data_IF_352026021676
#
_entry.id   IF_352026021676
#
_cell.length_a   1.000
_cell.length_b   1.000
_cell.length_c   1.000
_cell.angle_alpha   90.00
_cell.angle_beta   90.00
_cell.angle_gamma   90.00
#
_symmetry.space_group_name_H-M   'P 1'
#
loop_
_entity.id
_entity.type
_entity.pdbx_description
1 polymer ?
#
# COMPACT_ATOMS: atom_id res chain seq x y z
N UNK A 1 46.64 -57.94 -47.34
CA UNK A 1 46.83 -57.72 -48.94
C UNK A 1 46.72 -56.14 -48.88
N UNK A 2 47.73 -55.84 -49.18
CA UNK A 2 48.52 -55.09 -50.18
C UNK A 2 47.89 -54.58 -50.90
N UNK A 3 48.53 -53.55 -51.56
CA UNK A 3 48.80 -52.42 -52.42
C UNK A 3 47.58 -52.04 -53.42
N UNK A 4 47.78 -50.86 -54.06
CA UNK A 4 48.58 -49.84 -54.29
C UNK A 4 48.44 -48.09 -54.41
N UNK A 5 49.34 -47.63 -54.30
CA UNK A 5 49.65 -45.98 -54.91
C UNK A 5 49.20 -45.92 -56.06
N UNK A 6 48.54 -44.64 -56.91
CA UNK A 6 49.33 -43.74 -57.74
C UNK A 6 49.23 -42.10 -57.56
N UNK A 7 50.62 -41.83 -57.64
CA UNK A 7 50.82 -40.18 -57.64
C UNK A 7 50.25 -39.46 -58.58
N UNK A 8 49.64 -38.17 -59.05
CA UNK A 8 49.45 -37.66 -59.86
C UNK A 8 49.84 -35.95 -59.66
N UNK A 9 51.10 -35.27 -59.92
CA UNK A 9 51.50 -34.26 -59.56
C UNK A 9 51.29 -33.42 -61.22
N UNK A 10 50.73 -32.05 -61.06
CA UNK A 10 50.85 -30.64 -62.26
C UNK A 10 49.77 -29.78 -62.52
N UNK A 11 49.63 -29.35 -62.33
CA UNK A 11 50.47 -27.47 -62.29
C UNK A 11 49.29 -26.56 -62.84
N UNK A 12 49.18 -25.41 -61.84
CA UNK A 12 49.10 -23.72 -62.50
C UNK A 12 47.80 -23.83 -63.92
N UNK A 13 46.98 -22.93 -63.84
CA UNK A 13 46.51 -22.18 -64.44
C UNK A 13 45.25 -21.14 -63.81
N UNK A 14 45.91 -19.77 -63.95
CA UNK A 14 44.98 -18.70 -62.90
C UNK A 14 44.02 -18.33 -64.80
N UNK A 15 42.46 -18.06 -64.28
CA UNK A 15 41.58 -16.98 -65.53
C UNK A 15 40.87 -17.31 -64.59
N UNK A 16 40.26 -16.17 -63.60
CA UNK A 16 39.76 -14.60 -64.50
C UNK A 16 38.09 -14.84 -64.06
N UNK A 17 38.04 -13.85 -63.09
CA UNK A 17 36.22 -13.71 -62.57
C UNK A 17 36.19 -12.84 -63.82
N UNK A 18 34.73 -13.14 -64.57
CA UNK A 18 33.68 -12.38 -65.16
C UNK A 18 32.18 -12.46 -64.56
N UNK A 19 31.87 -11.42 -64.15
CA UNK A 19 30.38 -11.29 -63.27
C UNK A 19 29.62 -10.97 -64.50
N UNK A 20 28.52 -11.91 -64.46
CA UNK A 20 27.01 -11.62 -65.31
C UNK A 20 26.35 -10.92 -64.11
N UNK A 21 26.15 -9.78 -64.19
CA UNK A 21 24.82 -8.97 -64.08
C UNK A 21 23.19 -9.38 -64.29
N UNK A 22 22.64 -9.40 -63.45
CA UNK A 22 21.18 -9.83 -64.11
C UNK A 22 20.46 -8.46 -63.58
N UNK A 23 19.74 -7.65 -64.17
CA UNK A 23 19.07 -6.08 -63.61
C UNK A 23 17.43 -6.75 -63.33
N UNK A 24 17.28 -6.64 -62.32
CA UNK A 24 15.97 -6.60 -62.09
C UNK A 24 15.13 -5.15 -62.00
N UNK A 25 14.62 -4.72 -62.88
CA UNK A 25 13.98 -3.59 -62.32
C UNK A 25 12.90 -3.83 -61.60
N UNK A 26 12.82 -3.38 -60.44
CA UNK A 26 11.81 -3.19 -59.45
C UNK A 26 11.01 -1.82 -59.94
N UNK A 27 10.04 -1.83 -60.31
CA UNK A 27 9.11 -0.87 -60.16
C UNK A 27 8.81 -0.31 -58.73
N UNK A 28 9.15 0.63 -58.53
CA UNK A 28 9.19 1.45 -56.85
C UNK A 28 7.76 2.45 -57.08
N UNK A 29 6.66 1.86 -56.37
CA UNK A 29 5.43 2.50 -56.07
C UNK A 29 6.22 3.29 -55.21
N UNK A 30 5.51 5.12 -54.97
CA UNK A 30 5.81 5.52 -53.98
C UNK A 30 5.20 5.62 -52.85
N UNK A 31 5.37 4.87 -51.74
CA UNK A 31 4.68 5.07 -50.68
C UNK A 31 4.76 6.41 -50.05
N UNK A 32 3.94 6.59 -49.65
CA UNK A 32 3.72 8.01 -49.00
C UNK A 32 3.94 7.46 -47.45
N UNK A 33 4.77 7.63 -46.62
CA UNK A 33 5.52 7.84 -45.68
C UNK A 33 4.32 8.90 -44.81
N UNK A 34 3.17 8.36 -44.29
CA UNK A 34 2.61 9.26 -43.31
C UNK A 34 3.75 9.67 -42.40
N UNK A 35 4.44 10.65 -41.82
CA UNK A 35 5.66 10.77 -40.86
C UNK A 35 4.50 11.11 -40.02
N UNK A 36 4.44 10.84 -38.87
CA UNK A 36 3.21 10.96 -37.77
C UNK A 36 4.18 11.94 -36.83
N UNK A 37 3.80 13.27 -36.37
CA UNK A 37 4.85 13.93 -35.98
C UNK A 37 5.31 13.50 -34.70
N UNK A 38 6.91 13.80 -34.48
CA UNK A 38 7.68 13.28 -33.42
C UNK A 38 7.12 13.83 -32.15
N UNK A 39 6.11 13.98 -31.30
CA UNK A 39 6.14 13.92 -29.90
C UNK A 39 6.93 13.41 -29.35
N UNK A 40 7.73 14.24 -28.61
CA UNK A 40 8.70 13.81 -27.30
C UNK A 40 7.80 13.57 -26.21
N UNK A 41 7.67 12.23 -25.18
CA UNK A 41 7.31 12.10 -24.05
C UNK A 41 7.45 10.54 -23.72
N UNK A 42 8.16 9.97 -23.33
CA UNK A 42 8.16 8.67 -22.66
C UNK A 42 6.78 8.31 -21.63
N UNK A 43 6.04 7.07 -21.63
CA UNK A 43 4.86 7.34 -20.76
C UNK A 43 5.16 6.90 -19.74
N UNK A 44 4.93 7.65 -18.15
CA UNK A 44 4.94 7.93 -16.89
C UNK A 44 3.05 8.01 -16.00
N UNK A 45 3.36 6.83 -15.20
CA UNK A 45 2.05 6.00 -14.94
C UNK A 45 1.85 5.20 -16.42
N UNK A 46 1.47 3.97 -16.20
CA UNK A 46 1.56 3.68 -17.76
C UNK A 46 0.32 4.21 -18.67
N UNK A 47 0.84 4.75 -19.76
CA UNK A 47 -0.14 6.05 -20.56
C UNK A 47 -0.01 7.09 -19.14
N UNK A 48 -0.25 7.45 -18.88
CA UNK A 48 -0.26 8.81 -18.15
C UNK A 48 0.09 9.99 -18.27
N UNK A 49 0.18 11.17 -17.32
CA UNK A 49 0.16 12.82 -17.83
C UNK A 49 1.09 13.26 -16.79
N UNK A 50 1.94 14.37 -17.11
CA UNK A 50 2.67 14.62 -15.50
C UNK A 50 1.99 15.81 -14.93
N UNK A 51 1.69 15.40 -14.06
CA UNK A 51 0.72 16.25 -12.65
C UNK A 51 1.11 17.87 -12.72
N UNK A 52 -0.01 18.36 -13.34
CA UNK A 52 0.52 20.39 -13.48
C UNK A 52 0.96 20.92 -12.53
N UNK A 53 0.59 20.50 -11.22
CA UNK A 53 1.20 21.77 -10.00
C UNK A 53 0.68 20.15 -8.83
N UNK A 54 1.60 20.94 -7.69
CA UNK A 54 1.31 20.17 -6.33
C UNK A 54 0.28 20.03 -5.62
N UNK A 55 -0.66 21.46 -5.95
CA UNK A 55 -1.79 21.66 -5.14
C UNK A 55 -3.06 20.75 -6.08
N UNK A 56 -2.86 20.62 -7.58
CA UNK A 56 -4.32 19.53 -8.10
C UNK A 56 -4.44 18.01 -7.36
N UNK A 57 -3.78 17.78 -6.47
CA UNK A 57 -4.16 16.15 -5.85
C UNK A 57 -3.53 16.09 -4.10
N UNK A 58 -3.77 17.54 -3.59
CA UNK A 58 -3.27 17.58 -2.41
C UNK A 58 -3.50 16.75 -1.02
N UNK A 59 -4.23 15.75 -1.65
CA UNK A 59 -4.47 14.65 -0.78
C UNK A 59 -3.23 13.24 -1.21
N UNK A 60 -2.85 13.02 -2.21
CA UNK A 60 -1.83 12.19 -2.61
C UNK A 60 -0.31 12.47 -1.80
N UNK A 61 0.31 11.69 -0.95
CA UNK A 61 1.14 11.50 -0.04
C UNK A 61 2.23 10.29 -0.75
N UNK A 62 3.26 10.34 -0.57
CA UNK A 62 4.84 9.24 -0.79
C UNK A 62 4.78 8.95 1.06
N UNK A 63 5.42 7.39 0.73
CA UNK A 63 5.73 6.79 1.80
C UNK A 63 7.67 6.43 1.96
N UNK A 64 8.04 7.54 2.34
CA UNK A 64 9.49 7.07 1.84
C UNK A 64 10.58 6.63 3.52
N UNK A 65 11.89 5.81 3.04
CA UNK A 65 12.38 5.50 3.84
C UNK A 65 13.01 6.63 4.77
N UNK A 66 12.63 6.93 6.03
CA UNK A 66 13.03 7.82 7.12
C UNK A 66 14.37 8.39 7.19
N UNK A 67 15.49 6.75 6.92
CA UNK A 67 17.01 7.29 6.84
C UNK A 67 17.86 7.66 5.35
N UNK A 68 16.51 7.73 4.16
CA UNK A 68 16.61 8.53 3.19
C UNK A 68 16.67 9.66 3.15
N UNK A 69 17.21 11.20 3.15
CA UNK A 69 17.24 11.72 3.06
C UNK A 69 15.87 12.60 1.65
N UNK A 70 16.89 12.10 0.66
CA UNK A 70 15.92 12.58 -0.35
C UNK A 70 14.65 11.71 -1.01
N UNK A 71 13.69 12.72 -0.94
CA UNK A 71 12.12 11.40 -0.86
C UNK A 71 11.85 10.73 -1.67
N UNK A 72 12.56 11.04 -3.33
CA UNK A 72 12.98 10.18 -4.27
C UNK A 72 13.28 9.02 -4.35
N UNK A 73 14.59 9.44 -3.57
CA UNK A 73 15.49 8.03 -3.57
C UNK A 73 14.71 6.93 -2.67
N UNK A 74 14.01 7.88 -1.69
CA UNK A 74 13.70 6.76 -0.65
C UNK A 74 11.71 6.33 -0.48
N UNK A 75 11.12 6.83 -1.42
CA UNK A 75 10.07 6.61 -2.11
C UNK A 75 9.94 4.99 -2.04
N UNK A 76 8.69 4.31 -1.67
CA UNK A 76 8.03 2.77 -1.74
C UNK A 76 6.68 2.68 -1.88
N UNK A 77 6.04 3.37 -1.70
CA UNK A 77 4.89 3.40 -1.65
C UNK A 77 4.03 4.58 -1.53
N UNK A 78 2.79 4.89 -2.44
CA UNK A 78 1.51 6.01 -2.33
C UNK A 78 1.11 5.82 -0.97
N UNK A 79 0.21 6.67 -0.90
CA UNK A 79 -1.04 7.02 0.14
C UNK A 79 -2.17 8.08 -0.14
N UNK A 80 -2.96 8.02 0.77
CA UNK A 80 -3.70 9.62 0.55
C UNK A 80 -4.01 9.75 2.13
N UNK A 81 -4.19 11.49 2.08
CA UNK A 81 -4.31 11.82 3.27
C UNK A 81 -5.82 11.86 3.35
N UNK A 82 -6.30 11.78 4.62
CA UNK A 82 -7.67 11.13 5.13
C UNK A 82 -8.25 12.00 6.34
N UNK A 83 -7.15 12.67 6.71
CA UNK A 83 -6.99 13.58 8.23
C UNK A 83 -6.03 13.99 7.74
N UNK A 84 -5.62 15.28 8.45
CA UNK A 84 -4.72 16.23 8.97
C UNK A 84 -3.73 15.40 9.02
N UNK A 85 -3.51 14.23 9.51
CA UNK A 85 -2.69 13.74 10.49
C UNK A 85 -2.87 12.36 10.35
N UNK A 86 -3.68 11.72 9.29
CA UNK A 86 -4.37 10.05 9.10
C UNK A 86 -4.35 10.01 8.00
N UNK A 87 -3.08 8.91 7.80
CA UNK A 87 -3.29 8.47 5.96
C UNK A 87 -3.49 6.88 5.88
N UNK A 88 -4.30 6.98 4.76
CA UNK A 88 -4.93 5.70 3.91
C UNK A 88 -3.82 4.87 3.29
N UNK A 89 -3.50 3.67 2.94
CA UNK A 89 -2.56 3.18 2.09
C UNK A 89 -2.94 2.01 2.39
N UNK A 90 -2.12 1.13 1.20
CA UNK A 90 -2.07 -0.50 1.25
C UNK A 90 -1.40 -1.36 2.41
N UNK A 91 -1.92 -1.93 3.22
CA UNK A 91 -1.33 -3.31 3.91
C UNK A 91 0.19 -3.23 3.46
N UNK A 92 -0.04 -4.00 2.60
CA UNK A 92 1.40 -4.88 2.00
C UNK A 92 2.29 -3.49 1.84
N UNK A 93 2.17 -2.66 2.16
CA UNK A 93 3.49 -1.53 1.79
C UNK A 93 4.22 -1.33 3.18
N UNK A 94 3.15 -2.34 4.69
CA UNK A 94 3.93 -2.39 6.29
C UNK A 94 5.15 -2.97 6.56
N UNK A 95 6.18 -3.45 5.46
CA UNK A 95 6.93 -4.41 5.59
C UNK A 95 8.28 -4.07 6.89
N UNK A 96 8.05 -2.36 6.83
CA UNK A 96 8.64 -1.70 7.84
C UNK A 96 8.70 -1.64 9.15
N UNK A 97 8.95 -0.89 10.39
CA UNK A 97 8.45 -0.42 11.15
C UNK A 97 7.80 1.23 11.03
N UNK A 98 6.86 1.30 11.66
CA UNK A 98 6.79 2.93 12.05
C UNK A 98 7.44 3.63 12.05
N UNK A 99 8.92 3.50 13.17
CA UNK A 99 9.95 4.00 13.33
C UNK A 99 10.64 4.38 12.17
N UNK A 100 10.75 3.68 10.95
CA UNK A 100 11.62 3.62 9.98
C UNK A 100 10.37 4.28 8.50
N UNK A 101 9.33 4.99 8.37
CA UNK A 101 8.43 5.44 7.64
C UNK A 101 8.20 6.91 7.48
N UNK A 102 8.41 7.68 7.06
CA UNK A 102 8.05 9.42 7.45
C UNK A 102 7.07 9.25 5.66
N UNK A 103 5.94 10.78 5.85
CA UNK A 103 4.96 10.54 5.16
C UNK A 103 5.77 11.71 4.42
N UNK A 104 5.64 11.89 3.31
CA UNK A 104 5.71 13.11 2.75
C UNK A 104 4.66 13.74 1.63
N UNK A 105 4.26 14.88 1.69
CA UNK A 105 2.91 15.61 1.05
C UNK A 105 3.27 16.98 0.36
N UNK A 106 2.67 17.70 -0.36
CA UNK A 106 2.37 18.70 -0.46
C UNK A 106 3.40 18.78 -2.22
N UNK A 107 3.50 17.79 -2.38
CA UNK A 107 5.27 17.50 -3.29
C UNK A 107 4.60 17.30 -4.64
N UNK A 108 4.95 17.91 -6.03
CA UNK A 108 4.69 16.97 -7.52
C UNK A 108 5.76 16.78 -7.74
N UNK A 109 7.27 16.84 -7.85
CA UNK A 109 8.18 16.60 -7.72
C UNK A 109 8.85 16.30 -6.65
N UNK A 110 9.12 15.02 -6.16
CA UNK A 110 9.97 14.28 -4.76
C UNK A 110 11.43 14.53 -4.61
N UNK A 111 12.02 15.62 -6.03
CA UNK A 111 13.87 15.48 -5.76
C UNK A 111 13.50 17.06 -5.27
N UNK A 112 13.36 18.23 -5.81
CA UNK A 112 12.89 19.46 -5.93
C UNK A 112 11.86 20.28 -5.10
N UNK A 113 10.81 19.53 -4.85
CA UNK A 113 9.74 20.40 -4.24
C UNK A 113 10.08 20.21 -2.65
N UNK A 114 10.20 21.37 -1.59
CA UNK A 114 9.92 21.57 -0.44
C UNK A 114 8.73 20.79 0.63
N UNK A 115 7.94 20.26 -0.05
CA UNK A 115 6.69 19.47 0.99
C UNK A 115 6.51 19.89 2.45
N UNK A 116 6.01 19.01 2.57
CA UNK A 116 6.38 18.52 4.18
C UNK A 116 6.35 17.28 4.51
N UNK A 117 7.41 17.15 5.52
CA UNK A 117 7.51 15.36 5.83
C UNK A 117 6.96 15.32 7.44
N UNK A 118 6.25 14.03 7.77
CA UNK A 118 5.94 13.99 9.07
C UNK A 118 6.39 12.38 9.02
N UNK A 119 6.79 12.42 10.44
CA UNK A 119 7.06 10.93 10.83
C UNK A 119 5.86 9.86 11.67
N UNK A 120 5.76 9.00 11.01
CA UNK A 120 4.69 7.69 11.37
C UNK A 120 4.63 7.37 12.83
N UNK A 121 3.78 8.08 13.38
CA UNK A 121 3.79 7.86 14.96
C UNK A 121 3.34 6.08 15.22
N UNK A 122 2.69 5.85 14.42
CA UNK A 122 2.35 4.49 14.54
C UNK A 122 1.09 4.09 13.02
N UNK A 123 1.22 2.68 13.06
CA UNK A 123 0.78 1.89 11.84
C UNK A 123 -0.73 0.31 12.32
N UNK A 124 -1.87 1.05 11.56
CA UNK A 124 -3.10 -0.16 11.82
C UNK A 124 -2.70 -0.68 10.40
N UNK A 125 -2.42 -2.05 10.26
CA UNK A 125 -3.04 -2.83 9.67
C UNK A 125 -4.26 -3.50 10.02
N UNK A 126 -5.19 -3.60 8.61
CA UNK A 126 -6.50 -4.36 8.99
C UNK A 126 -6.49 -5.33 9.51
N UNK A 127 -6.99 -6.12 10.67
CA UNK A 127 -7.10 -7.37 11.17
C UNK A 127 -7.60 -8.66 10.26
N UNK A 128 -7.85 -8.17 8.74
CA UNK A 128 -8.15 -9.59 8.38
C UNK A 128 -7.30 -9.68 6.76
N UNK A 129 -6.25 -8.08 7.08
CA UNK A 129 -5.05 -8.56 6.04
C UNK A 129 -5.44 -9.96 5.72
N UNK A 130 -4.70 -10.94 4.64
CA UNK A 130 -4.27 -11.97 4.24
C UNK A 130 -3.05 -11.54 3.22
N UNK A 131 -1.60 -11.69 3.79
CA UNK A 131 -0.63 -11.54 2.61
C UNK A 131 -0.74 -12.42 1.15
N UNK A 132 -1.23 -13.54 1.37
CA UNK A 132 -1.33 -14.58 0.41
C UNK A 132 -2.20 -13.94 -0.43
N UNK A 133 -3.84 -13.45 -0.23
CA UNK A 133 -4.60 -13.23 -1.25
C UNK A 133 -4.66 -11.39 -1.71
N UNK A 134 -4.05 -11.11 -0.48
CA UNK A 134 -4.40 -9.52 -0.48
C UNK A 134 -5.82 -8.85 -0.27
N UNK A 135 -6.86 -10.16 0.51
CA UNK A 135 -7.66 -9.49 0.91
C UNK A 135 -7.42 -8.60 2.28
N UNK A 136 -8.34 -7.57 2.16
CA UNK A 136 -8.66 -6.42 3.23
C UNK A 136 -6.73 -5.58 3.25
N UNK A 137 -6.06 -5.58 1.95
CA UNK A 137 -5.24 -5.16 2.00
C UNK A 137 -5.35 -3.39 1.97
N UNK A 138 -5.47 -3.16 3.19
CA UNK A 138 -5.53 -1.75 3.60
C UNK A 138 -4.85 -1.50 5.22
N UNK A 139 -4.09 -0.30 5.03
CA UNK A 139 -3.77 0.31 6.62
C UNK A 139 -4.06 1.85 6.99
N UNK A 140 -4.16 2.19 8.29
CA UNK A 140 -3.81 3.09 8.62
C UNK A 140 -2.52 3.84 9.29
N UNK A 141 -1.95 4.97 9.24
CA UNK A 141 -0.95 5.40 9.48
C UNK A 141 -1.17 6.87 9.98
N UNK A 142 -0.85 7.08 11.18
CA UNK A 142 -1.06 7.72 12.22
C UNK A 142 -0.08 8.81 12.30
N UNK A 143 0.14 9.97 11.95
CA UNK A 143 0.76 10.88 11.96
C UNK A 143 1.83 11.41 13.28
N UNK A 144 2.95 11.56 13.51
CA UNK A 144 3.52 12.50 14.60
C UNK A 144 2.98 13.92 14.81
N UNK A 145 2.60 14.49 13.53
CA UNK A 145 2.36 16.17 13.14
C UNK A 145 1.12 16.14 12.42
N UNK A 146 0.32 16.73 12.64
CA UNK A 146 -0.90 16.97 11.33
C UNK A 146 0.29 17.69 9.68
N UNK A 147 -0.08 17.43 8.78
CA UNK A 147 -0.03 18.68 7.44
C UNK A 147 -0.90 19.09 7.39
N UNK A 148 -0.41 20.05 6.23
CA UNK A 148 -1.26 21.40 6.22
C UNK A 148 -2.09 20.89 4.76
N UNK A 149 -1.46 19.76 3.78
CA UNK A 149 -2.41 19.57 2.65
C UNK A 149 -3.33 18.97 2.52
N UNK A 150 -4.67 18.81 1.68
CA UNK A 150 -5.79 19.09 2.15
C UNK A 150 -6.26 17.65 2.22
N UNK A 151 -7.37 16.98 3.16
CA UNK A 151 -7.61 15.43 3.20
C UNK A 151 -8.85 15.23 1.73
N UNK A 152 -8.43 14.13 1.32
CA UNK A 152 -9.94 13.76 0.51
C UNK A 152 -10.81 12.97 1.62
N UNK A 153 -12.13 12.82 1.46
CA UNK A 153 -13.11 12.42 1.49
C UNK A 153 -12.88 10.71 1.31
N UNK A 154 -13.18 9.54 1.70
CA UNK A 154 -13.39 8.32 1.60
C UNK A 154 -14.40 7.75 1.54
N UNK A 155 -15.05 7.14 0.72
CA UNK A 155 -16.13 6.52 0.12
C UNK A 155 -16.90 5.66 1.13
N UNK A 156 -18.06 5.82 1.65
CA UNK A 156 -18.72 5.39 2.90
C UNK A 156 -19.87 4.50 1.63
N UNK A 157 -20.65 3.20 2.51
CA UNK A 157 -21.62 2.80 1.85
C UNK A 157 -22.69 3.22 1.22
N UNK A 158 -22.99 4.31 1.84
CA UNK A 158 -24.49 5.19 1.06
C UNK A 158 -23.83 6.14 -0.32
N UNK A 159 -22.18 5.78 -0.87
CA UNK A 159 -22.05 6.53 -1.67
C UNK A 159 -22.01 5.60 -2.86
N UNK A 160 -22.04 3.96 -2.97
CA UNK A 160 -21.65 3.30 -3.75
C UNK A 160 -22.66 3.29 -5.03
N UNK A 161 -23.31 3.80 -4.70
CA UNK A 161 -24.01 4.56 -6.44
C UNK A 161 -23.29 5.16 -7.28
N UNK A 162 -22.14 6.47 -6.95
CA UNK A 162 -21.31 7.04 -7.56
C UNK A 162 -20.57 6.35 -8.51
N UNK A 163 -20.19 5.41 -8.47
CA UNK A 163 -19.09 4.51 -9.27
C UNK A 163 -19.31 3.28 -9.44
N UNK A 164 -20.59 3.19 -10.74
CA UNK A 164 -20.87 1.77 -11.39
C UNK A 164 -19.65 1.30 -12.23
N UNK A 165 -19.67 0.37 -12.50
CA UNK A 165 -18.23 -0.28 -13.54
C UNK A 165 -18.70 1.01 -15.04
N UNK A 166 -18.09 1.23 -15.54
CA UNK A 166 -17.54 1.96 -17.14
C UNK A 166 -17.13 3.06 -16.13
N UNK A 167 -16.93 3.58 -15.24
CA UNK A 167 -17.47 4.84 -14.53
C UNK A 167 -15.60 5.46 -14.47
N UNK A 168 -15.37 6.57 -15.30
CA UNK A 168 -13.87 7.28 -15.23
C UNK A 168 -13.22 7.29 -13.58
N UNK A 169 -11.96 6.86 -13.28
CA UNK A 169 -11.37 7.15 -12.20
C UNK A 169 -9.99 7.60 -12.50
N UNK A 170 -9.56 8.45 -11.33
CA UNK A 170 -8.40 8.84 -11.35
C UNK A 170 -7.82 8.28 -10.86
N UNK A 171 -6.28 7.86 -10.84
CA UNK A 171 -4.94 7.23 -10.49
C UNK A 171 -3.86 8.43 -10.44
N UNK A 172 -3.31 8.72 -9.12
CA UNK A 172 -2.09 9.28 -8.94
C UNK A 172 -1.01 8.56 -8.23
N UNK A 173 0.09 8.93 -8.54
CA UNK A 173 1.62 8.39 -8.22
C UNK A 173 3.16 8.95 -8.82
N UNK A 174 3.65 8.50 -8.03
CA UNK A 174 5.43 8.49 -8.98
C UNK A 174 6.03 7.21 -8.86
N UNK A 175 5.01 5.95 -9.18
CA UNK A 175 5.73 4.65 -9.43
C UNK A 175 6.18 4.50 -11.00
N UNK A 176 6.65 3.06 -10.83
CA UNK A 176 7.39 2.79 -12.44
C UNK A 176 6.53 3.24 -13.65
N UNK A 177 7.25 3.95 -14.20
CA UNK A 177 6.27 4.55 -15.63
C UNK A 177 6.58 3.74 -16.75
N UNK A 178 6.97 1.87 -16.60
CA UNK A 178 7.43 1.33 -17.79
C UNK A 178 7.33 0.15 -16.98
N UNK A 179 7.29 -0.54 -16.32
CA UNK A 179 7.47 -2.01 -15.85
C UNK A 179 8.95 -2.45 -15.48
N UNK A 180 9.55 -1.30 -15.92
CA UNK A 180 10.86 -1.95 -15.63
C UNK A 180 12.21 -1.40 -14.88
N UNK A 181 10.97 -0.59 -13.25
CA UNK A 181 11.99 0.00 -12.66
C UNK A 181 12.23 1.65 -12.63
N UNK A 182 11.73 2.43 -13.89
CA UNK A 182 11.96 3.68 -14.39
C UNK A 182 11.10 4.70 -13.42
N UNK A 183 11.20 5.07 -12.32
CA UNK A 183 10.74 6.00 -11.48
C UNK A 183 10.58 7.22 -11.65
N UNK A 184 9.47 7.93 -11.82
CA UNK A 184 9.59 9.53 -11.92
C UNK A 184 9.34 10.04 -10.68
N UNK A 185 10.50 11.10 -10.52
CA UNK A 185 10.60 11.57 -9.78
C UNK A 185 9.33 13.03 -9.81
N UNK A 186 8.76 13.00 -10.59
CA UNK A 186 7.38 14.16 -10.95
C UNK A 186 6.28 13.10 -10.97
N UNK A 187 4.95 13.95 -10.27
CA UNK A 187 3.66 12.65 -9.74
C UNK A 187 2.96 12.71 -11.52
N UNK A 188 2.32 11.94 -11.85
CA UNK A 188 1.81 11.43 -12.94
C UNK A 188 0.05 11.26 -12.49
N UNK A 189 -0.33 11.27 -13.41
CA UNK A 189 -1.76 11.36 -13.23
C UNK A 189 -2.75 10.40 -14.57
N UNK A 190 -2.95 9.43 -14.43
CA UNK A 190 -4.03 8.75 -15.28
C UNK A 190 -5.24 8.55 -15.09
N UNK A 191 -6.50 8.06 -16.20
CA UNK A 191 -8.06 8.20 -15.77
C UNK A 191 -8.07 6.49 -16.76
N UNK A 192 -8.60 5.74 -15.61
CA UNK A 192 -8.55 4.48 -15.79
C UNK A 192 -10.25 4.13 -15.89
N UNK A 193 -10.86 3.04 -16.66
CA UNK A 193 -12.53 3.09 -16.14
C UNK A 193 -12.92 2.17 -15.74
N UNK A 194 -13.37 1.66 -14.54
CA UNK A 194 -13.76 0.42 -13.27
C UNK A 194 -14.28 -0.28 -14.59
N UNK A 195 -14.15 -1.53 -13.73
CA UNK A 195 -14.35 -2.69 -14.70
C UNK A 195 -15.41 -3.77 -13.68
N UNK A 196 -16.25 -4.20 -14.35
CA UNK A 196 -16.88 -5.01 -13.88
C UNK A 196 -16.61 -5.99 -12.75
N UNK A 197 -17.23 -6.55 -11.64
CA UNK A 197 -16.79 -7.43 -10.76
C UNK A 197 -16.77 -9.10 -11.14
N UNK A 198 -17.67 -9.58 -12.39
CA UNK A 198 -17.44 -10.54 -13.16
C UNK A 198 -16.66 -10.67 -14.25
N UNK A 199 -16.51 -9.37 -14.92
CA UNK A 199 -15.12 -9.47 -15.96
C UNK A 199 -13.88 -9.23 -14.88
N UNK A 200 -13.61 -8.67 -13.70
CA UNK A 200 -12.46 -8.51 -13.37
C UNK A 200 -12.19 -10.11 -12.40
N UNK A 201 -13.10 -10.78 -12.41
CA UNK A 201 -12.96 -12.59 -12.05
C UNK A 201 -12.76 -13.37 -13.05
N UNK A 202 -13.16 -12.92 -13.93
CA UNK A 202 -13.02 -13.74 -15.33
C UNK A 202 -11.48 -13.40 -15.99
N UNK A 203 -10.82 -12.22 -15.18
CA UNK A 203 -9.71 -12.13 -16.05
C UNK A 203 -8.35 -12.85 -15.00
N UNK A 204 -8.94 -12.65 -13.69
CA UNK A 204 -7.73 -13.19 -12.52
C UNK A 204 -8.23 -14.63 -12.54
N UNK A 205 -9.19 -15.50 -13.04
CA UNK A 205 -9.50 -16.96 -12.46
C UNK A 205 -10.34 -16.90 -11.15
N UNK A 206 -11.16 -17.90 -10.81
CA UNK A 206 -11.91 -18.47 -9.58
C UNK A 206 -11.28 -18.01 -8.24
N UNK A 207 -11.83 -17.36 -7.57
CA UNK A 207 -11.27 -16.89 -5.88
C UNK A 207 -10.03 -16.03 -6.18
N UNK A 208 -9.64 -15.60 -7.03
CA UNK A 208 -8.48 -14.39 -6.74
C UNK A 208 -9.29 -13.10 -6.38
N UNK A 209 -10.39 -12.45 -7.03
CA UNK A 209 -10.98 -11.60 -6.44
C UNK A 209 -12.04 -11.97 -6.27
N UNK A 210 -11.87 -10.69 -4.98
CA UNK A 210 -13.04 -10.67 -3.55
C UNK A 210 -14.00 -9.38 -3.99
N UNK A 211 -14.85 -9.84 -4.67
CA UNK A 211 -15.98 -8.16 -4.88
C UNK A 211 -16.54 -7.21 -3.71
N UNK A 212 -16.54 -8.37 -2.95
CA UNK A 212 -16.85 -7.23 -1.80
C UNK A 212 -15.82 -6.37 -1.03
N UNK A 213 -15.02 -6.65 -1.36
CA UNK A 213 -13.24 -6.27 -0.70
C UNK A 213 -12.54 -5.51 -2.14
N UNK A 214 -12.67 -6.04 -3.15
CA UNK A 214 -11.85 -5.74 -4.50
C UNK A 214 -12.55 -4.77 -5.51
N UNK A 215 -12.08 -4.10 -6.23
CA UNK A 215 -12.60 -3.81 -7.10
C UNK A 215 -11.39 -3.71 -7.99
N UNK A 216 -11.58 -3.35 -9.74
CA UNK A 216 -10.84 -3.31 -10.61
C UNK A 216 -10.82 -2.45 -11.35
N UNK A 217 -9.97 -1.82 -12.15
CA UNK A 217 -9.42 -0.54 -13.16
C UNK A 217 -8.56 -0.79 -14.06
N UNK A 218 -9.06 -0.74 -15.29
CA UNK A 218 -8.33 -0.97 -16.80
C UNK A 218 -8.84 -0.87 -17.83
N UNK A 219 -8.27 -0.50 -19.02
CA UNK A 219 -9.05 -1.09 -20.41
C UNK A 219 -8.92 -2.09 -21.24
N UNK A 220 -9.66 -2.90 -20.48
CA UNK A 220 -9.46 -4.39 -21.20
C UNK A 220 -10.07 -4.50 -22.52
N UNK A 221 -8.76 -5.91 -22.94
CA UNK A 221 -8.56 -5.71 -24.01
C UNK A 221 -7.82 -5.23 -25.12
N UNK A 222 -6.91 -3.74 -24.04
CA UNK A 222 -6.27 -2.71 -24.78
C UNK A 222 -4.88 -2.28 -23.91
N UNK A 223 -5.20 -2.37 -22.47
CA UNK A 223 -4.27 -2.63 -21.65
C UNK A 223 -3.86 -0.89 -21.73
N UNK A 224 -2.08 -0.73 -21.33
CA UNK A 224 -1.63 0.46 -22.06
C UNK A 224 -1.78 1.39 -21.23
N UNK A 225 -3.08 1.13 -19.76
CA UNK A 225 -3.40 2.59 -18.53
C UNK A 225 -3.49 1.56 -17.00
N UNK A 226 -2.14 2.01 -16.19
CA UNK A 226 -2.54 1.35 -15.31
C UNK A 226 -1.41 1.96 -13.81
N UNK A 227 -1.83 1.63 -12.84
CA UNK A 227 -0.82 1.69 -11.31
C UNK A 227 0.27 1.37 -11.75
N UNK A 228 1.87 1.20 -11.44
CA UNK A 228 2.70 0.23 -11.28
C UNK A 228 3.52 0.53 -9.67
N UNK A 229 4.57 -0.18 -9.93
CA UNK A 229 5.97 -0.48 -8.98
C UNK A 229 5.39 1.13 -8.12
N UNK A 230 5.52 0.92 -6.76
CA UNK A 230 5.73 2.59 -6.46
C UNK A 230 4.35 3.49 -5.46
N UNK A 231 3.20 2.78 -6.68
CA UNK A 231 1.65 3.72 -6.74
C UNK A 231 1.02 3.05 -5.75
N UNK A 232 1.75 1.48 -5.41
CA UNK A 232 1.35 0.66 -4.46
C UNK A 232 0.81 1.57 -2.75
N UNK A 233 -0.58 1.39 -2.24
CA UNK A 233 -0.97 1.99 -1.50
C UNK A 233 -1.79 3.55 -1.52
N UNK A 234 -1.20 4.29 -3.07
CA UNK A 234 -2.01 5.07 -3.44
C UNK A 234 -3.36 5.02 -4.04
N UNK A 235 -4.32 6.31 -4.14
CA UNK A 235 -5.56 6.11 -4.31
C UNK A 235 -6.21 6.21 -5.72
N UNK A 236 -7.89 5.48 -6.03
CA UNK A 236 -8.14 5.74 -7.10
C UNK A 236 -9.19 6.27 -6.99
N UNK A 237 -9.64 7.21 -7.33
CA UNK A 237 -10.70 8.52 -7.23
C UNK A 237 -11.68 8.69 -8.25
N UNK A 238 -12.54 8.92 -7.89
CA UNK A 238 -13.59 9.18 -8.87
C UNK A 238 -14.54 11.14 -8.14
N UNK A 239 -15.30 11.21 -9.28
CA UNK A 239 -15.81 12.66 -9.23
C UNK A 239 -16.75 12.42 -8.08
N UNK A 240 -17.57 13.20 -7.67
CA UNK A 240 -18.51 12.84 -6.94
C UNK A 240 -18.99 14.30 -6.72
N UNK A 241 -19.38 15.08 -7.88
CA UNK A 241 -20.30 16.31 -7.81
C UNK A 241 -19.35 17.39 -7.67
N UNK A 242 -18.44 17.42 -8.44
CA UNK A 242 -17.09 18.25 -8.66
C UNK A 242 -16.18 18.25 -7.52
N UNK A 243 -15.99 17.34 -6.74
CA UNK A 243 -15.70 16.79 -5.57
C UNK A 243 -14.37 15.11 -5.55
N UNK A 244 -13.75 15.29 -5.15
CA UNK A 244 -12.61 13.60 -5.59
C UNK A 244 -13.10 12.78 -4.23
N UNK A 245 -13.92 11.56 -4.55
CA UNK A 245 -13.93 10.91 -3.72
C UNK A 245 -12.95 9.71 -3.80
N UNK A 246 -12.28 8.91 -2.59
CA UNK A 246 -11.56 8.07 -2.89
C UNK A 246 -12.36 7.02 -2.72
N UNK A 247 -12.35 5.70 -3.65
CA UNK A 247 -13.12 4.44 -3.70
C UNK A 247 -12.29 3.26 -3.64
N UNK A 248 -11.00 3.27 -3.63
CA UNK A 248 -9.92 2.45 -3.18
C UNK A 248 -8.57 2.75 -3.14
N UNK A 249 -7.70 1.82 -2.84
CA UNK A 249 -6.64 1.72 -2.53
C UNK A 249 -5.67 0.68 -3.62
N UNK A 250 -4.45 0.99 -4.38
CA UNK A 250 -3.34 0.35 -4.89
C UNK A 250 -3.13 -0.90 -4.75
N UNK A 251 -3.34 -1.91 -5.18
CA UNK A 251 -2.94 -3.32 -4.35
C UNK A 251 -2.17 -3.82 -4.82
N UNK A 252 -2.74 -4.54 -6.33
CA UNK A 252 -1.70 -5.36 -6.93
C UNK A 252 -2.41 -5.68 -8.34
N UNK A 253 -1.45 -6.71 -9.53
CA UNK A 253 -2.20 -6.81 -10.58
C UNK A 253 -0.66 -7.69 -11.16
N UNK A 254 -1.07 -8.84 -12.34
CA UNK A 254 -0.42 -9.53 -12.88
C UNK A 254 1.16 -9.19 -13.59
N UNK A 255 0.76 -7.19 -13.74
CA UNK A 255 1.88 -6.39 -14.66
C UNK A 255 0.94 -5.03 -14.66
N UNK A 256 1.69 -4.32 -15.02
CA UNK A 256 1.32 -3.05 -15.14
C UNK A 256 0.87 -2.92 -16.74
N UNK A 257 -0.51 -2.34 -17.19
CA UNK A 257 -1.23 -2.19 -18.31
C UNK A 257 -1.28 -3.33 -18.86
N UNK A 258 -1.32 -4.37 -18.62
CA UNK A 258 -1.49 -5.06 -19.42
C UNK A 258 -3.07 -5.62 -20.11
N UNK A 259 -3.25 -5.89 -21.48
CA UNK A 259 -4.68 -5.83 -22.39
C UNK A 259 -5.68 -6.67 -21.66
N UNK A 260 -5.04 -7.52 -20.80
CA UNK A 260 -5.99 -8.84 -20.30
C UNK A 260 -6.45 -8.69 -19.07
N UNK A 261 -5.39 -7.75 -18.30
CA UNK A 261 -5.41 -8.08 -16.24
C UNK A 261 -5.91 -6.80 -16.49
N UNK A 262 -6.80 -6.12 -15.74
CA UNK A 262 -6.84 -4.84 -15.06
C UNK A 262 -6.36 -4.83 -13.43
N UNK A 263 -5.58 -3.58 -13.55
CA UNK A 263 -5.33 -3.50 -11.80
C UNK A 263 -6.57 -3.72 -10.52
N UNK A 264 -5.83 -3.94 -9.45
CA UNK A 264 -7.26 -4.12 -8.34
C UNK A 264 -6.31 -4.03 -7.17
N UNK A 265 -7.23 -2.54 -7.14
CA UNK A 265 -7.79 -1.99 -5.40
C UNK A 265 -8.36 -2.83 -4.67
N UNK A 266 -7.98 -2.51 -3.53
CA UNK A 266 -8.48 -2.69 -2.15
C UNK A 266 -10.03 -1.45 -2.09
N UNK A 267 -11.20 -2.11 -2.22
CA UNK A 267 -12.75 -1.17 -2.29
C UNK A 267 -12.79 -0.76 -0.65
N UNK A 268 -13.10 0.74 -0.59
CA UNK A 268 -12.81 1.41 0.72
C UNK A 268 -14.00 1.36 1.12
N UNK A 269 -15.12 1.13 1.02
CA UNK A 269 -16.26 1.69 1.20
C UNK A 269 -17.20 0.70 2.22
N UNK A 270 -16.76 -0.96 2.07
CA UNK A 270 -17.00 -2.08 2.76
C UNK A 270 -15.81 -1.87 3.87
N UNK A 271 -15.04 -1.68 4.01
CA UNK A 271 -14.39 -0.95 5.26
C UNK A 271 -14.58 0.24 5.93
N UNK A 272 -15.22 1.35 5.53
CA UNK A 272 -15.35 2.72 6.14
C UNK A 272 -16.09 2.05 7.54
N UNK A 273 -17.46 1.74 7.72
CA UNK A 273 -17.76 1.97 8.70
C UNK A 273 -16.79 0.85 10.04
N UNK A 274 -16.26 -0.57 9.56
CA UNK A 274 -15.69 -1.21 10.64
C UNK A 274 -14.65 -0.64 11.17
N UNK A 275 -13.54 -0.24 10.02
CA UNK A 275 -12.13 -0.28 10.20
C UNK A 275 -11.96 1.72 10.06
N UNK A 276 -12.01 2.07 8.46
CA UNK A 276 -11.39 3.30 8.84
C UNK A 276 -12.08 4.64 9.52
N UNK A 277 -13.56 4.32 9.72
CA UNK A 277 -14.68 5.91 10.03
C UNK A 277 -13.90 6.02 11.64
N UNK A 278 -13.28 5.01 12.47
CA UNK A 278 -12.52 5.35 13.83
C UNK A 278 -11.42 6.06 13.71
N UNK A 279 -10.80 6.30 12.69
CA UNK A 279 -9.68 7.19 12.19
C UNK A 279 -9.69 8.66 12.18
N UNK A 280 -11.06 8.50 11.54
CA UNK A 280 -11.46 10.36 11.07
C UNK A 280 -11.93 10.79 11.59
N UNK A 281 -13.01 10.26 13.44
CA UNK A 281 -13.27 11.13 14.07
C UNK A 281 -13.18 10.09 15.65
N UNK A 282 -12.24 10.58 15.60
CA UNK A 282 -11.69 9.26 16.73
C UNK A 282 -11.92 9.76 18.53
N UNK A 283 -13.29 9.03 18.56
CA UNK A 283 -14.20 9.29 20.56
C UNK A 283 -13.80 8.02 20.97
N UNK A 284 -12.84 7.15 20.55
CA UNK A 284 -13.02 5.56 21.36
C UNK A 284 -11.81 5.35 22.56
N UNK A 285 -12.95 4.51 23.03
CA UNK A 285 -11.73 3.80 24.67
C UNK A 285 -10.89 3.36 23.43
N UNK A 286 -9.70 2.90 24.40
CA UNK A 286 -8.54 2.09 23.59
C UNK A 286 -9.00 0.75 23.37
N UNK A 287 -7.81 0.09 22.43
CA UNK A 287 -7.91 -1.08 22.37
C UNK A 287 -7.84 -2.07 23.15
N UNK A 288 -7.78 -3.36 23.40
CA UNK A 288 -7.12 -3.85 24.22
C UNK A 288 -5.74 -4.22 24.57
N UNK A 289 -5.18 -4.19 25.76
CA UNK A 289 -3.71 -4.39 26.42
C UNK A 289 -3.14 -5.32 25.21
N UNK A 290 -2.00 -5.34 24.81
CA UNK A 290 -1.05 -6.62 24.13
C UNK A 290 -0.73 -7.33 25.05
N UNK A 291 -0.50 -8.86 24.77
CA UNK A 291 0.56 -9.35 25.44
C UNK A 291 0.95 -9.81 26.56
N UNK A 292 -0.24 -9.86 27.53
CA UNK A 292 -0.33 -9.68 28.80
C UNK A 292 0.53 -10.96 29.18
N UNK A 293 1.59 -11.13 30.14
CA UNK A 293 2.38 -11.95 30.86
C UNK A 293 2.62 -12.08 32.34
N UNK A 294 2.59 -13.05 32.91
CA UNK A 294 3.17 -13.04 34.36
C UNK A 294 3.95 -14.11 34.66
N UNK A 295 4.92 -13.54 35.68
CA UNK A 295 5.91 -14.68 35.92
C UNK A 295 5.95 -14.11 37.60
N UNK A 296 6.38 -15.49 38.34
CA UNK A 296 6.80 -15.53 39.58
C UNK A 296 8.45 -14.79 39.53
N UNK A 297 8.26 -13.64 40.79
CA UNK A 297 9.60 -12.77 40.57
C UNK A 297 10.38 -13.41 42.15
N UNK A 298 11.21 -13.00 42.82
CA UNK A 298 11.83 -13.04 44.02
C UNK A 298 10.16 -12.16 44.96
N UNK A 299 9.70 -12.60 45.86
CA UNK A 299 8.39 -12.11 46.62
C UNK A 299 7.37 -11.29 46.25
N UNK A 300 6.86 -11.62 44.48
CA UNK A 300 5.87 -10.92 43.97
C UNK A 300 5.49 -12.12 43.00
N UNK A 301 4.59 -11.23 42.22
CA UNK A 301 3.96 -11.83 40.70
C UNK A 301 4.03 -10.70 40.51
N UNK A 302 4.77 -10.50 38.73
CA UNK A 302 5.57 -9.60 37.92
C UNK A 302 4.38 -9.85 36.64
N UNK A 303 3.26 -9.03 36.76
CA UNK A 303 2.63 -9.03 35.50
C UNK A 303 3.21 -7.80 34.57
N UNK A 304 3.04 -8.53 33.00
CA UNK A 304 3.60 -7.49 31.86
C UNK A 304 2.85 -7.40 30.96
N UNK A 305 2.83 -6.11 30.18
CA UNK A 305 1.62 -6.11 29.23
C UNK A 305 2.82 -5.10 27.91
N UNK A 306 1.40 -5.11 26.52
CA UNK A 306 2.45 -4.19 25.98
C UNK A 306 1.22 -3.12 25.35
N UNK A 307 1.55 -1.87 25.66
CA UNK A 307 0.31 -0.73 25.11
C UNK A 307 -0.97 -1.07 23.91
N UNK A 308 -1.97 -1.21 24.31
CA UNK A 308 -2.60 -1.43 22.84
C UNK A 308 -2.39 -0.88 21.42
N UNK A 309 -3.01 -1.07 20.70
CA UNK A 309 -2.60 -1.05 19.16
C UNK A 309 -2.48 0.31 18.67
N UNK A 310 -4.08 0.80 19.04
CA UNK A 310 -4.56 1.64 18.84
C UNK A 310 -5.48 2.22 20.60
N UNK A 311 -4.47 3.93 20.49
CA UNK A 311 -5.14 4.68 21.71
C UNK A 311 -6.72 5.22 21.53
N UNK A 312 -7.18 4.49 20.62
CA UNK A 312 -8.63 5.40 20.62
C UNK A 312 -8.75 7.04 19.78
N UNK A 313 -7.55 7.48 19.47
CA UNK A 313 -7.84 8.82 18.99
C UNK A 313 -6.74 9.85 20.10
N UNK A 314 -7.16 9.18 21.37
CA UNK A 314 -6.34 10.38 22.55
C UNK A 314 -5.46 9.56 23.05
N UNK A 315 -4.34 9.76 23.67
CA UNK A 315 -3.04 9.71 24.58
C UNK A 315 -3.56 8.65 24.94
N UNK A 316 -2.73 7.72 25.37
CA UNK A 316 -3.26 6.64 27.25
C UNK A 316 -2.92 7.69 27.76
N UNK A 317 -4.07 7.87 28.47
CA UNK A 317 -3.17 8.31 30.39
C UNK A 317 -3.29 7.31 31.20
N UNK A 318 -3.47 6.08 31.03
CA UNK A 318 -3.37 4.66 32.04
C UNK A 318 -3.74 3.86 32.21
N UNK A 319 -3.23 2.93 33.07
CA UNK A 319 -3.75 1.39 32.98
C UNK A 319 -4.38 0.85 34.11
N UNK A 320 -5.73 0.14 34.27
CA UNK A 320 -6.52 -0.43 35.05
C UNK A 320 -6.19 -2.04 34.91
N UNK A 321 -5.53 -2.45 36.46
CA UNK A 321 -5.12 -3.70 36.53
C UNK A 321 -6.10 -4.22 37.58
N UNK A 322 -7.31 -5.05 37.54
CA UNK A 322 -8.19 -5.74 38.75
C UNK A 322 -7.58 -7.21 38.93
N UNK A 323 -7.55 -7.57 39.91
CA UNK A 323 -7.04 -9.30 40.35
C UNK A 323 -8.00 -9.60 40.73
N UNK A 324 -8.58 -11.04 40.77
CA UNK A 324 -9.18 -11.83 41.55
C UNK A 324 -8.73 -13.19 42.11
N UNK A 325 -9.50 -13.59 42.70
CA UNK A 325 -10.49 -13.17 43.97
C UNK A 325 -9.98 -12.15 44.75
N UNK A 326 -10.65 -11.51 45.77
CA UNK A 326 -10.37 -10.09 46.51
C UNK A 326 -10.68 -8.70 45.69
N UNK A 327 -11.02 -8.86 44.54
CA UNK A 327 -11.22 -7.51 43.57
C UNK A 327 -10.18 -6.46 44.00
N UNK A 328 -8.69 -6.55 44.45
CA UNK A 328 -7.44 -5.31 44.37
C UNK A 328 -7.67 -5.05 42.89
N UNK A 329 -8.16 -3.09 43.09
CA UNK A 329 -7.37 -2.57 41.65
C UNK A 329 -6.14 -2.00 41.87
N UNK A 330 -5.77 -2.01 41.13
CA UNK A 330 -4.11 -0.57 40.63
C UNK A 330 -4.63 0.04 39.28
N UNK A 331 -4.50 1.41 39.49
CA UNK A 331 -4.58 2.23 38.52
C UNK A 331 -3.12 2.70 38.54
N UNK A 332 -2.36 2.68 37.42
CA UNK A 332 -1.29 3.14 36.99
C UNK A 332 -0.83 4.45 35.79
N UNK A 333 0.01 4.68 35.58
CA UNK A 333 0.48 5.52 34.79
C UNK A 333 0.76 5.20 33.45
N UNK A 334 0.64 6.42 32.49
CA UNK A 334 0.04 6.17 30.87
C UNK A 334 2.06 5.04 30.16
N UNK A 335 2.82 6.00 30.98
CA UNK A 335 4.27 4.68 30.69
C UNK A 335 4.20 3.72 31.46
N UNK A 336 3.50 2.93 32.58
CA UNK A 336 3.35 1.72 33.00
C UNK A 336 3.54 0.21 31.99
N UNK A 337 4.11 -0.30 32.06
CA UNK A 337 4.29 -1.66 31.48
C UNK A 337 4.38 -3.16 31.90
N UNK A 338 4.48 -2.46 33.46
CA UNK A 338 4.43 -3.75 34.24
C UNK A 338 3.33 -3.03 35.78
N UNK A 339 3.40 -4.44 36.46
CA UNK A 339 2.82 -4.40 37.65
C UNK A 339 3.42 -5.39 38.61
N UNK A 340 4.60 -5.33 39.63
CA UNK A 340 4.32 -6.76 41.03
C UNK A 340 3.74 -6.11 42.33
N UNK A 341 2.88 -7.89 41.99
CA UNK A 341 1.90 -7.85 42.81
C UNK A 341 1.93 -8.85 43.72
N UNK A 342 2.18 -9.06 45.25
CA UNK A 342 1.87 -10.50 46.21
C UNK A 342 0.74 -11.12 45.73
N UNK A 343 0.39 -12.65 45.41
CA UNK A 343 -0.70 -13.29 44.96
C UNK A 343 -0.41 -14.50 46.59
N UNK A 344 -1.83 -14.74 46.68
CA UNK A 344 -1.49 -16.16 47.55
C UNK A 344 -1.19 -17.22 47.07
N UNK A 345 0.25 -18.11 47.58
CA UNK A 345 0.27 -19.57 46.83
C UNK A 345 -1.01 -20.38 47.03
N UNK A 346 -0.97 -21.34 45.80
CA UNK A 346 -1.46 -22.42 45.55
C UNK A 346 -3.07 -22.17 45.41
N UNK A 347 -3.18 -20.68 44.71
CA UNK A 347 -4.21 -20.24 43.77
C UNK A 347 -4.08 -19.55 42.77
N UNK A 348 -5.07 -19.53 41.54
CA UNK A 348 -5.53 -19.12 40.40
C UNK A 348 -5.92 -18.16 40.66
N UNK A 349 -5.02 -16.79 39.95
CA UNK A 349 -5.60 -15.74 39.84
C UNK A 349 -5.62 -15.27 38.49
N UNK A 350 -6.80 -14.19 38.44
CA UNK A 350 -7.73 -13.93 37.49
C UNK A 350 -6.70 -12.12 37.19
N UNK A 351 -6.12 -11.69 36.96
CA UNK A 351 -5.98 -10.86 36.09
C UNK A 351 -6.74 -9.97 35.16
N UNK A 352 -7.59 -8.99 35.32
CA UNK A 352 -7.59 -8.18 33.85
C UNK A 352 -7.53 -7.00 34.02
N UNK A 353 -6.63 -7.07 32.52
CA UNK A 353 -5.93 -5.40 32.65
C UNK A 353 -6.75 -4.50 31.06
N UNK A 354 -6.73 -3.34 31.47
CA UNK A 354 -7.76 -2.13 31.09
C UNK A 354 -6.59 -0.99 30.29
N UNK A 355 -6.73 -0.60 29.33
CA UNK A 355 -5.85 0.77 29.16
C UNK A 355 -6.83 1.99 28.95
N UNK A 356 -6.47 2.84 29.15
CA UNK A 356 -7.17 4.05 29.09
C UNK A 356 -6.63 5.71 28.56
N UNK A 357 -7.51 5.82 28.12
CA UNK A 357 -7.77 7.48 27.98
C UNK A 357 -8.35 8.51 28.16
N UNK A 358 -8.63 9.47 27.52
CA UNK A 358 -9.50 10.54 27.97
C UNK A 358 -11.12 10.33 27.43
N UNK A 359 -11.74 9.29 26.34
CA UNK A 359 -13.02 8.75 26.43
C UNK A 359 -13.46 7.52 27.30
N UNK A 360 -12.35 6.70 27.72
CA UNK A 360 -12.34 6.14 28.72
C UNK A 360 -11.51 4.65 28.93
N UNK A 361 -11.87 3.39 29.23
CA UNK A 361 -11.49 2.09 29.48
C UNK A 361 -11.48 1.11 28.48
N UNK A 362 -9.90 0.60 27.80
CA UNK A 362 -10.42 -0.24 26.97
C UNK A 362 -11.22 -2.04 27.50
N UNK A 363 -12.10 -2.71 26.79
CA UNK A 363 -12.59 -3.88 27.06
C UNK A 363 -11.15 -4.32 27.39
N UNK A 364 -11.60 -5.26 29.03
CA UNK A 364 -10.31 -6.38 29.58
C UNK A 364 -9.75 -7.61 28.93
N UNK A 365 -8.51 -7.14 28.96
CA UNK A 365 -7.50 -8.42 28.43
C UNK A 365 -7.20 -9.29 29.59
N UNK A 366 -7.42 -10.19 29.84
CA UNK A 366 -7.72 -11.51 31.23
C UNK A 366 -6.70 -12.13 30.74
N UNK A 367 -5.79 -12.56 31.85
CA UNK A 367 -4.96 -13.42 31.99
C UNK A 367 -5.13 -14.28 33.43
N UNK A 368 -4.87 -15.61 33.22
CA UNK A 368 -4.82 -16.55 34.73
C UNK A 368 -3.59 -16.65 34.93
N UNK A 369 -3.20 -16.49 36.53
CA UNK A 369 -2.01 -16.72 37.33
C UNK A 369 -2.06 -17.83 38.34
N UNK A 370 -1.05 -18.61 38.32
CA UNK A 370 -1.06 -19.71 39.39
C UNK A 370 0.21 -19.42 39.81
N UNK A 371 0.30 -19.13 41.46
CA UNK A 371 0.91 -19.15 41.87
C UNK A 371 1.60 -20.85 42.50
N UNK A 372 2.45 -21.14 42.94
CA UNK A 372 2.95 -22.29 43.54
C UNK A 372 2.90 -22.56 44.58
N UNK A 373 2.23 -23.56 45.53
CA UNK A 373 2.47 -23.48 46.86
C UNK A 373 4.25 -23.97 46.71
N UNK A 374 5.28 -23.27 47.34
CA UNK A 374 6.15 -23.74 48.11
C UNK A 374 6.21 -24.64 48.69
#
# INVERSE_FOLDING_TARGET
MVTSRTTGRRRFSLVGVALAVVALVAVSVPSASAQAPEGTGDPEIVGGVPVGSAGDFPYQVALVLRTVASPADGQFCGGTLISPDTVLTAAHCMFLPASAIDVVSGVRDLAVDPGQRAHVRQVRLHPGYDASTNEADLAILQLASPLAATPIEVAAPAQAGVWPPGTTATITGWGDLTGNASFSSIMHVAQVPLVSDADCADAYGPGAIVAESMLCAGQLGVGGVDTCQGDSGGPIVVDNGGSPLQIGITSFGFGCGLPDFPGVYTQVDGFFEPFIKRFLDPDDPPDRVRRPSARVVPGAVRIQWRPPFFDGGTPITGYKVRILPGGRVFELGPRARSLDVVLAPGRTHTVKLRARNAVGLSVPKTRFVTVPRR
#
